data_IF_154522452513
#
_entry.id   IF_154522452513
#
_cell.length_a   1.000
_cell.length_b   1.000
_cell.length_c   1.000
_cell.angle_alpha   90.00
_cell.angle_beta   90.00
_cell.angle_gamma   90.00
#
_symmetry.space_group_name_H-M   'P 1'
#
loop_
_entity.id
_entity.type
_entity.pdbx_description
1 polymer ?
#
# COMPACT_ATOMS: atom_id res chain seq x y z
N UNK A 1 6.52 -45.59 25.64
CA UNK A 1 7.84 -44.20 26.40
C UNK A 1 6.42 -43.09 25.48
N UNK A 2 6.35 -42.19 26.62
CA UNK A 2 5.57 -40.88 26.37
C UNK A 2 6.75 -39.84 25.77
N UNK A 3 6.84 -39.30 24.52
CA UNK A 3 7.59 -37.73 24.62
C UNK A 3 7.24 -37.02 25.25
N UNK A 4 8.14 -36.17 26.14
CA UNK A 4 7.80 -35.13 27.45
C UNK A 4 7.60 -34.26 25.64
N UNK A 5 6.70 -33.35 25.76
CA UNK A 5 6.48 -32.05 24.67
C UNK A 5 7.29 -30.88 24.89
N UNK A 6 8.49 -31.05 23.80
CA UNK A 6 9.41 -30.41 24.38
C UNK A 6 9.66 -28.55 24.14
N UNK A 7 8.16 -28.09 24.81
CA UNK A 7 7.93 -26.29 24.52
C UNK A 7 7.35 -26.04 25.86
N UNK A 8 8.03 -26.91 27.18
CA UNK A 8 8.00 -26.14 28.55
C UNK A 8 8.83 -25.04 27.99
N UNK A 9 8.37 -23.78 28.36
CA UNK A 9 8.49 -22.48 28.74
C UNK A 9 8.19 -22.17 30.15
N UNK A 10 9.93 -21.89 30.48
CA UNK A 10 9.99 -22.12 31.83
C UNK A 10 9.60 -20.47 32.42
N UNK A 11 8.22 -20.68 33.10
CA UNK A 11 7.64 -19.01 34.00
C UNK A 11 8.68 -18.81 34.43
N UNK A 12 9.18 -17.35 34.63
CA UNK A 12 10.25 -17.15 35.64
C UNK A 12 9.13 -16.75 37.18
N UNK A 13 10.17 -16.96 37.91
CA UNK A 13 9.38 -17.09 39.46
C UNK A 13 9.14 -16.05 39.58
N UNK A 14 7.80 -16.27 40.67
CA UNK A 14 7.15 -15.17 41.17
C UNK A 14 8.24 -14.39 42.26
N UNK A 15 7.46 -12.65 42.38
CA UNK A 15 8.18 -11.64 42.90
C UNK A 15 8.81 -12.59 44.70
N UNK A 16 7.04 -13.04 44.62
CA UNK A 16 7.14 -13.24 46.13
C UNK A 16 8.09 -14.70 46.39
N UNK A 17 8.50 -15.69 45.34
CA UNK A 17 8.97 -16.55 45.40
C UNK A 17 10.76 -16.19 45.71
N UNK A 18 11.03 -14.86 44.95
CA UNK A 18 12.59 -14.30 45.14
C UNK A 18 12.71 -13.72 46.45
N UNK A 19 11.23 -12.73 46.60
CA UNK A 19 11.92 -12.65 48.19
C UNK A 19 11.63 -13.23 49.47
N UNK A 20 10.77 -14.29 49.63
CA UNK A 20 10.87 -15.69 49.88
C UNK A 20 12.38 -16.16 50.34
N UNK A 21 12.59 -16.55 49.41
CA UNK A 21 14.27 -17.78 49.22
C UNK A 21 15.18 -16.50 49.33
N UNK A 22 15.41 -15.14 49.25
CA UNK A 22 16.66 -14.45 49.44
C UNK A 22 16.15 -14.29 51.67
N UNK A 23 15.67 -13.91 51.61
CA UNK A 23 14.57 -13.43 52.72
C UNK A 23 15.43 -14.57 53.88
N UNK A 24 14.69 -16.20 53.71
CA UNK A 24 15.46 -17.06 54.35
C UNK A 24 16.47 -17.51 54.31
N UNK A 25 17.13 -17.17 52.85
CA UNK A 25 19.30 -17.39 52.67
C UNK A 25 19.23 -16.00 54.06
N UNK A 26 19.55 -14.98 53.81
CA UNK A 26 19.66 -14.11 54.90
C UNK A 26 20.15 -14.73 56.37
N UNK A 27 18.61 -15.31 56.65
CA UNK A 27 18.18 -15.90 57.94
C UNK A 27 18.98 -17.15 58.32
N UNK A 28 19.92 -17.26 57.45
CA UNK A 28 21.11 -18.61 57.85
C UNK A 28 20.67 -20.16 57.63
N UNK A 29 19.45 -19.42 56.88
CA UNK A 29 19.51 -21.12 56.24
C UNK A 29 20.31 -21.78 54.89
N UNK A 30 20.47 -22.94 54.76
CA UNK A 30 21.22 -23.47 53.81
C UNK A 30 21.09 -23.66 52.44
N UNK A 31 22.23 -22.97 51.54
CA UNK A 31 21.66 -23.00 49.92
C UNK A 31 20.98 -24.27 49.36
N UNK A 32 21.54 -25.38 49.91
CA UNK A 32 20.97 -26.73 49.51
C UNK A 32 19.39 -26.69 49.90
N UNK A 33 18.92 -26.42 51.00
CA UNK A 33 17.68 -26.74 51.41
C UNK A 33 16.22 -25.87 50.58
N UNK A 34 17.16 -24.33 50.62
CA UNK A 34 16.42 -23.00 49.68
C UNK A 34 16.18 -23.50 48.48
N UNK A 35 17.60 -24.09 47.89
CA UNK A 35 17.45 -24.42 45.98
C UNK A 35 16.40 -25.54 45.93
N UNK A 36 16.34 -26.51 46.69
CA UNK A 36 15.73 -27.58 46.88
C UNK A 36 13.80 -27.21 47.04
N UNK A 37 13.24 -26.26 48.08
CA UNK A 37 12.07 -25.66 48.75
C UNK A 37 11.58 -24.94 47.43
N UNK A 38 12.46 -23.57 47.10
CA UNK A 38 11.42 -23.17 46.20
C UNK A 38 12.13 -23.50 44.75
N UNK A 39 12.37 -24.41 44.08
CA UNK A 39 12.87 -25.06 42.80
C UNK A 39 14.02 -23.82 41.94
N UNK A 40 14.76 -23.46 42.72
CA UNK A 40 15.41 -22.32 42.19
C UNK A 40 17.26 -22.70 42.34
N UNK A 41 17.93 -22.03 41.33
CA UNK A 41 19.46 -22.81 41.18
C UNK A 41 19.93 -22.06 42.02
N UNK A 42 21.27 -22.24 42.66
CA UNK A 42 22.21 -21.58 43.55
C UNK A 42 22.67 -20.17 42.62
N UNK A 43 22.52 -20.42 41.41
CA UNK A 43 23.14 -18.90 41.06
C UNK A 43 21.89 -17.65 40.59
N UNK A 44 20.60 -18.04 40.78
CA UNK A 44 19.40 -17.54 40.51
C UNK A 44 19.59 -16.82 42.12
N UNK A 45 19.73 -17.93 43.39
CA UNK A 45 19.95 -17.14 44.35
C UNK A 45 20.71 -16.04 45.35
N UNK A 46 21.60 -16.29 44.63
CA UNK A 46 23.05 -15.52 44.75
C UNK A 46 22.79 -14.04 43.87
N UNK A 47 21.95 -14.22 42.43
CA UNK A 47 21.70 -13.16 42.09
C UNK A 47 20.63 -11.88 42.44
N UNK A 48 19.88 -12.52 43.22
CA UNK A 48 19.39 -11.89 43.76
C UNK A 48 19.55 -11.35 45.27
N UNK A 49 19.84 -12.20 45.80
CA UNK A 49 20.63 -11.55 47.49
C UNK A 49 21.05 -10.47 46.46
N UNK A 50 22.43 -11.02 46.18
CA UNK A 50 23.16 -9.17 45.41
C UNK A 50 22.21 -8.20 45.11
N UNK A 51 21.18 -8.07 44.11
CA UNK A 51 20.21 -6.96 44.28
C UNK A 51 19.67 -6.33 45.18
N UNK A 52 19.09 -7.48 46.32
CA UNK A 52 18.42 -7.25 47.78
C UNK A 52 18.81 -6.22 48.56
N UNK A 53 17.76 -5.12 48.05
CA UNK A 53 18.08 -3.96 49.35
C UNK A 53 17.37 -3.91 50.39
N UNK A 54 16.46 -4.99 50.69
CA UNK A 54 15.08 -4.84 51.86
C UNK A 54 14.11 -5.17 51.33
N UNK A 55 14.04 -4.74 50.35
CA UNK A 55 12.24 -4.02 49.58
C UNK A 55 12.26 -5.43 48.31
N UNK A 56 10.72 -5.41 48.26
CA UNK A 56 10.26 -6.70 47.46
C UNK A 56 10.51 -5.65 46.09
N UNK A 57 10.43 -4.69 45.34
CA UNK A 57 10.54 -4.16 44.26
C UNK A 57 12.03 -4.27 43.82
N UNK A 58 13.32 -4.26 44.78
CA UNK A 58 14.50 -4.93 44.11
C UNK A 58 14.45 -5.85 43.79
N UNK A 59 13.49 -7.01 43.67
CA UNK A 59 13.76 -8.36 43.09
C UNK A 59 12.93 -7.97 41.69
N UNK A 60 12.18 -6.98 40.92
CA UNK A 60 11.68 -6.69 40.17
C UNK A 60 12.25 -7.02 38.99
N UNK A 61 11.56 -7.21 37.67
CA UNK A 61 12.48 -7.81 36.74
C UNK A 61 12.92 -6.50 35.88
N UNK A 62 14.37 -6.25 35.70
CA UNK A 62 14.25 -5.15 34.85
C UNK A 62 14.11 -5.22 33.49
N UNK A 63 13.48 -3.97 32.63
CA UNK A 63 13.77 -3.57 31.23
C UNK A 63 15.42 -4.25 30.52
N UNK A 64 14.63 -5.32 29.80
CA UNK A 64 15.59 -5.57 28.66
C UNK A 64 16.03 -4.38 27.64
N UNK A 65 14.85 -3.22 27.36
CA UNK A 65 15.26 -2.70 26.30
C UNK A 65 16.77 -1.73 26.33
N UNK A 66 17.30 -1.67 25.29
CA UNK A 66 18.59 -1.09 25.33
C UNK A 66 18.63 0.57 25.93
N UNK A 67 19.29 0.96 26.62
CA UNK A 67 19.06 2.23 27.32
C UNK A 67 19.44 3.22 25.68
N UNK A 68 20.01 2.88 25.00
CA UNK A 68 19.80 3.96 23.61
C UNK A 68 19.17 3.65 22.51
N UNK A 69 18.38 4.38 21.99
CA UNK A 69 18.18 4.38 20.60
C UNK A 69 18.60 3.74 19.80
N UNK A 70 18.38 2.71 19.12
CA UNK A 70 18.64 1.74 18.17
C UNK A 70 19.52 3.03 16.81
N UNK A 71 20.16 2.77 16.69
CA UNK A 71 20.99 3.56 14.72
C UNK A 71 20.28 3.73 14.08
N UNK A 72 18.84 3.04 13.43
CA UNK A 72 18.32 3.19 12.24
C UNK A 72 17.10 3.87 13.26
N UNK A 73 16.81 4.23 14.29
CA UNK A 73 15.75 5.13 14.88
C UNK A 73 15.64 5.93 13.92
N UNK A 74 14.38 7.12 13.97
CA UNK A 74 14.58 8.19 13.32
C UNK A 74 14.89 9.05 14.70
N UNK A 75 15.34 10.49 13.72
CA UNK A 75 16.10 11.41 14.75
C UNK A 75 14.87 12.26 15.05
N UNK A 76 15.02 13.31 16.21
CA UNK A 76 14.27 14.09 16.56
C UNK A 76 13.42 14.87 15.42
N UNK A 77 14.87 15.31 14.46
CA UNK A 77 14.52 16.17 13.08
C UNK A 77 13.27 15.27 12.25
N UNK A 78 13.76 14.41 11.65
CA UNK A 78 12.97 13.30 11.05
C UNK A 78 11.40 13.51 11.44
N UNK A 79 11.38 13.19 12.77
CA UNK A 79 10.03 13.55 13.73
C UNK A 79 10.02 15.05 13.42
N UNK A 80 10.18 15.56 13.08
CA UNK A 80 9.64 17.13 13.07
C UNK A 80 9.21 17.22 11.96
N UNK A 81 9.95 16.67 11.01
CA UNK A 81 9.30 17.02 9.55
C UNK A 81 8.16 16.21 9.14
N UNK A 82 7.85 14.89 9.36
CA UNK A 82 7.18 14.09 9.79
C UNK A 82 5.81 14.94 10.22
N UNK A 83 5.75 15.41 11.60
CA UNK A 83 4.40 16.37 12.31
C UNK A 83 4.13 17.14 11.55
N UNK A 84 5.04 18.05 11.07
CA UNK A 84 5.14 19.36 10.11
C UNK A 84 4.46 19.19 8.43
N UNK A 85 5.06 17.97 8.36
CA UNK A 85 4.35 17.76 6.49
C UNK A 85 2.60 17.35 7.10
N UNK A 86 2.27 16.68 7.81
CA UNK A 86 0.96 15.96 8.24
C UNK A 86 0.03 17.32 8.15
N UNK A 87 0.79 17.91 9.64
CA UNK A 87 -0.04 19.28 9.58
C UNK A 87 -0.26 20.08 8.85
N UNK A 88 0.50 20.03 7.72
CA UNK A 88 0.25 21.15 6.41
C UNK A 88 -0.47 20.17 5.35
N UNK A 89 -0.89 19.09 5.58
CA UNK A 89 -1.41 18.30 4.76
C UNK A 89 -2.29 17.16 5.40
N UNK A 90 -3.13 17.42 5.93
CA UNK A 90 -4.55 16.75 6.62
C UNK A 90 -5.09 15.94 6.10
N UNK A 91 -5.55 16.17 4.55
CA UNK A 91 -5.84 14.64 3.68
C UNK A 91 -5.45 14.22 2.88
N UNK A 92 -3.73 14.05 2.84
CA UNK A 92 -2.80 13.05 2.23
C UNK A 92 -3.05 11.56 2.68
N UNK A 93 -2.71 10.93 1.78
CA UNK A 93 -2.55 9.80 2.34
C UNK A 93 -0.93 9.48 2.65
N UNK A 94 -0.68 8.28 3.14
CA UNK A 94 0.54 7.92 3.72
C UNK A 94 1.52 7.58 2.63
N UNK A 95 1.33 7.32 1.44
CA UNK A 95 2.36 7.33 0.41
C UNK A 95 2.72 8.79 -0.09
N UNK A 96 1.83 9.81 -0.19
CA UNK A 96 1.63 10.64 -0.54
C UNK A 96 2.53 11.85 0.52
N UNK A 97 2.33 11.31 1.85
CA UNK A 97 3.35 12.14 3.29
C UNK A 97 4.71 11.60 2.54
N UNK A 98 5.13 10.52 2.12
CA UNK A 98 5.98 9.59 1.95
C UNK A 98 7.09 10.64 1.07
N UNK A 99 6.24 10.48 -0.21
CA UNK A 99 6.78 11.42 -1.28
C UNK A 99 7.22 12.49 -0.96
N UNK A 100 6.32 13.29 -0.71
CA UNK A 100 6.60 15.07 -0.42
C UNK A 100 7.97 14.79 0.87
N UNK A 101 8.27 14.15 1.49
CA UNK A 101 9.37 13.71 2.79
C UNK A 101 10.45 13.53 1.90
N UNK A 102 10.59 12.23 0.69
CA UNK A 102 11.26 12.07 0.08
C UNK A 102 12.09 13.21 -0.67
N UNK A 103 11.14 14.09 -1.19
CA UNK A 103 11.35 15.22 -2.74
C UNK A 103 11.56 16.08 -1.70
N UNK A 104 10.95 16.53 -0.83
CA UNK A 104 11.02 18.12 -0.23
C UNK A 104 12.22 17.92 0.60
N UNK A 105 12.43 17.22 1.63
CA UNK A 105 13.68 16.87 2.73
C UNK A 105 14.79 15.71 2.41
N UNK A 106 14.59 15.22 1.24
CA UNK A 106 15.99 14.06 1.02
C UNK A 106 15.42 12.70 2.45
N UNK A 107 14.25 12.41 2.54
CA UNK A 107 14.22 11.37 3.80
C UNK A 107 14.26 10.18 3.03
N UNK A 108 15.31 9.32 3.42
CA UNK A 108 15.74 8.28 2.74
C UNK A 108 15.40 6.74 3.74
N UNK A 109 14.60 7.00 4.96
CA UNK A 109 14.52 5.97 5.21
C UNK A 109 13.20 4.73 4.70
N UNK A 110 13.17 3.59 4.21
CA UNK A 110 12.17 3.11 3.75
C UNK A 110 11.13 3.35 4.41
N UNK A 111 9.59 3.13 3.57
CA UNK A 111 8.47 3.32 3.53
C UNK A 111 7.25 3.00 4.80
N UNK A 112 8.30 1.34 5.05
CA UNK A 112 7.54 0.73 6.16
C UNK A 112 7.73 1.18 7.48
N UNK A 113 9.20 2.25 7.41
CA UNK A 113 9.62 2.61 8.84
C UNK A 113 9.10 3.76 9.06
N UNK A 114 8.37 4.65 8.07
CA UNK A 114 7.62 5.68 8.20
C UNK A 114 6.38 5.53 8.89
N UNK A 115 5.75 4.30 7.96
CA UNK A 115 4.56 3.83 8.57
C UNK A 115 4.20 2.97 9.72
N UNK A 116 5.69 2.84 10.66
CA UNK A 116 5.43 2.41 11.74
C UNK A 116 5.54 2.96 12.61
N UNK A 117 6.13 4.62 12.43
CA UNK A 117 6.36 5.90 13.25
C UNK A 117 4.95 6.81 13.41
N UNK A 118 4.49 6.35 12.03
CA UNK A 118 3.50 7.27 12.18
C UNK A 118 1.94 6.47 13.25
N UNK A 119 2.09 5.33 12.68
CA UNK A 119 1.11 4.22 13.78
C UNK A 119 1.56 4.52 15.49
N UNK A 120 2.83 4.82 15.83
CA UNK A 120 3.41 5.26 17.05
C UNK A 120 3.00 6.34 17.13
N UNK A 121 2.94 7.26 16.44
CA UNK A 121 2.21 8.65 16.44
C UNK A 121 0.91 8.70 16.80
N UNK A 122 0.35 7.76 16.37
CA UNK A 122 -1.34 7.68 16.90
C UNK A 122 -2.28 8.26 15.61
N UNK A 123 -1.59 8.66 14.48
CA UNK A 123 -2.07 9.07 13.20
C UNK A 123 -2.72 7.99 12.46
N UNK A 124 -2.83 6.76 12.93
CA UNK A 124 -3.87 5.99 11.92
C UNK A 124 -3.74 5.09 13.19
N UNK A 125 -5.29 4.29 13.49
CA UNK A 125 -5.72 3.00 14.64
C UNK A 125 -5.93 2.30 13.13
N UNK A 126 -5.42 1.21 13.93
CA UNK A 126 -5.16 -0.22 13.42
C UNK A 126 -6.73 -0.64 12.90
N UNK A 127 -7.40 -1.04 11.70
CA UNK A 127 -8.72 -1.53 11.80
C UNK A 127 -8.78 -2.74 12.88
N UNK A 128 -10.03 -2.67 13.11
CA UNK A 128 -10.33 -3.82 14.57
C UNK A 128 -10.51 -5.13 13.76
N UNK A 129 -10.75 -4.68 12.34
CA UNK A 129 -11.49 -6.38 12.03
C UNK A 129 -9.72 -7.05 10.30
N UNK A 130 -9.88 -8.19 11.22
CA UNK A 130 -8.86 -8.89 10.17
C UNK A 130 -9.59 -9.85 9.23
N UNK A 131 -10.07 -9.16 7.92
CA UNK A 131 -10.24 -9.45 6.83
C UNK A 131 -9.44 -10.76 6.40
N UNK A 132 -10.00 -11.75 5.70
CA UNK A 132 -10.14 -13.20 5.89
C UNK A 132 -8.89 -13.17 4.97
N UNK A 133 -7.65 -13.78 4.57
CA UNK A 133 -6.67 -13.89 4.04
C UNK A 133 -7.31 -14.53 2.74
N UNK A 134 -6.91 -13.93 1.58
CA UNK A 134 -7.41 -14.27 0.30
C UNK A 134 -6.20 -14.78 -0.18
N UNK A 135 -6.40 -15.92 -0.56
CA UNK A 135 -4.92 -16.67 -1.82
C UNK A 135 -4.98 -15.98 -3.41
N UNK A 136 -4.73 -14.92 -3.59
CA UNK A 136 -4.74 -14.71 -5.15
C UNK A 136 -4.28 -16.14 -5.33
N UNK A 137 -4.47 -15.99 -6.96
CA UNK A 137 -3.99 -17.58 -8.10
C UNK A 137 -2.75 -16.71 -8.95
N UNK A 138 -1.83 -17.02 -8.95
CA UNK A 138 -0.68 -16.50 -9.87
C UNK A 138 -0.89 -16.10 -11.05
N UNK A 139 -0.60 -14.85 -11.27
CA UNK A 139 -1.28 -13.67 -12.29
C UNK A 139 0.65 -13.63 -13.18
N UNK A 140 0.69 -13.89 -14.33
CA UNK A 140 1.97 -12.79 -14.82
C UNK A 140 1.63 -11.85 -15.40
N UNK A 141 2.41 -10.69 -14.99
CA UNK A 141 2.47 -9.82 -15.44
C UNK A 141 3.66 -9.39 -16.32
N UNK A 142 3.31 -8.76 -17.68
CA UNK A 142 4.61 -8.34 -18.50
C UNK A 142 5.49 -8.03 -18.06
N UNK A 143 7.19 -7.93 -18.04
CA UNK A 143 7.95 -7.31 -17.84
C UNK A 143 8.37 -6.28 -18.79
N UNK A 144 7.64 -5.90 -20.33
CA UNK A 144 7.99 -5.23 -20.99
C UNK A 144 6.37 -4.00 -20.90
N UNK A 145 7.19 -2.86 -21.05
CA UNK A 145 6.01 -1.96 -21.98
C UNK A 145 5.42 -1.89 -22.64
N UNK A 146 4.19 -1.56 -22.83
CA UNK A 146 3.64 -2.07 -24.13
C UNK A 146 2.86 -3.42 -24.71
N UNK A 147 3.44 -4.30 -23.64
CA UNK A 147 2.58 -5.98 -23.86
C UNK A 147 1.20 -5.65 -23.89
N UNK A 148 0.72 -5.35 -22.68
CA UNK A 148 -0.79 -5.07 -22.58
C UNK A 148 -1.17 -4.17 -21.49
N UNK A 149 -1.97 -3.57 -22.27
CA UNK A 149 -2.63 -2.57 -21.63
C UNK A 149 -3.83 -2.98 -20.74
N UNK A 150 -4.68 -2.56 -19.65
CA UNK A 150 -5.86 -2.46 -19.33
C UNK A 150 -6.93 -1.26 -19.74
N UNK A 151 -7.99 -1.13 -20.22
CA UNK A 151 -8.78 0.00 -20.13
C UNK A 151 -10.18 -0.22 -19.41
N UNK A 152 -10.54 0.49 -18.86
CA UNK A 152 -11.95 0.56 -18.30
C UNK A 152 -12.73 2.13 -18.28
N UNK A 153 -13.75 2.16 -17.79
CA UNK A 153 -14.19 3.19 -17.77
C UNK A 153 -15.11 3.35 -16.56
N UNK A 154 -15.10 4.73 -15.75
CA UNK A 154 -16.23 4.56 -14.52
C UNK A 154 -16.69 6.49 -14.48
N UNK A 155 -17.66 6.04 -14.31
CA UNK A 155 -18.78 7.34 -13.63
C UNK A 155 -17.76 8.51 -12.77
N UNK A 156 -18.08 9.47 -13.21
CA UNK A 156 -17.25 10.96 -12.29
C UNK A 156 -18.67 10.78 -11.14
N UNK A 157 -18.08 10.82 -10.08
CA UNK A 157 -19.06 10.95 -8.67
C UNK A 157 -20.11 12.13 -9.21
N UNK A 158 -21.56 12.56 -8.87
CA UNK A 158 -22.09 13.57 -9.17
C UNK A 158 -21.83 14.49 -8.29
N UNK A 159 -21.49 14.60 -6.67
CA UNK A 159 -21.37 15.20 -5.84
C UNK A 159 -19.90 16.20 -6.45
N UNK A 160 -19.45 15.69 -6.82
CA UNK A 160 -17.89 16.36 -7.75
C UNK A 160 -18.66 17.55 -8.57
N UNK A 161 -19.53 17.67 -9.36
CA UNK A 161 -19.82 18.41 -9.91
C UNK A 161 -20.56 20.01 -9.38
N UNK A 162 -20.11 20.83 -9.16
CA UNK A 162 -21.00 21.95 -8.67
C UNK A 162 -21.20 23.42 -9.97
N UNK A 163 -21.39 22.27 -11.24
CA UNK A 163 -22.28 23.42 -12.32
C UNK A 163 -23.59 23.62 -11.81
N UNK A 164 -23.76 24.57 -12.75
CA UNK A 164 -25.63 25.06 -12.33
C UNK A 164 -26.51 23.98 -13.27
N UNK A 165 -26.13 23.75 -13.97
CA UNK A 165 -26.70 22.75 -15.12
C UNK A 165 -26.55 21.12 -14.67
N UNK A 166 -27.75 20.09 -14.55
CA UNK A 166 -26.79 18.75 -14.27
C UNK A 166 -26.39 18.14 -15.69
N UNK A 167 -24.82 17.52 -15.30
CA UNK A 167 -24.28 16.89 -16.57
C UNK A 167 -23.86 15.55 -16.03
N UNK A 168 -23.43 14.25 -16.60
CA UNK A 168 -22.95 13.24 -16.26
C UNK A 168 -21.44 13.61 -17.07
N UNK A 169 -20.64 12.77 -16.13
CA UNK A 169 -18.66 12.73 -16.98
C UNK A 169 -18.76 11.38 -16.85
N UNK A 170 -17.85 10.63 -17.42
CA UNK A 170 -16.94 9.20 -17.30
C UNK A 170 -15.77 9.58 -18.01
N UNK A 171 -15.04 8.86 -16.47
CA UNK A 171 -13.55 8.93 -16.77
C UNK A 171 -13.18 7.82 -16.87
N UNK A 172 -12.27 7.35 -18.47
CA UNK A 172 -11.56 6.64 -19.39
C UNK A 172 -10.56 6.83 -18.40
N UNK A 173 -10.29 5.33 -18.48
CA UNK A 173 -8.53 5.12 -17.77
C UNK A 173 -7.92 3.84 -18.83
N UNK A 174 -6.54 3.97 -18.80
CA UNK A 174 -5.81 2.67 -19.68
C UNK A 174 -4.71 3.02 -18.54
N UNK A 175 -3.89 1.82 -18.42
CA UNK A 175 -2.86 1.28 -17.54
C UNK A 175 -2.18 0.12 -18.09
N UNK A 176 -0.69 0.58 -18.44
CA UNK A 176 0.14 -0.30 -19.00
C UNK A 176 0.54 -1.21 -17.61
N UNK A 177 0.53 -2.51 -17.99
CA UNK A 177 0.59 -3.61 -16.87
C UNK A 177 1.59 -3.91 -16.17
N UNK A 178 2.90 -3.61 -17.12
CA UNK A 178 4.58 -3.76 -16.61
C UNK A 178 4.56 -2.14 -15.96
N UNK A 179 4.90 -1.14 -16.20
CA UNK A 179 4.97 0.18 -15.29
C UNK A 179 4.32 0.49 -14.81
N UNK A 180 2.82 -0.22 -14.57
CA UNK A 180 1.87 0.94 -14.15
C UNK A 180 1.42 2.12 -14.40
N UNK A 181 2.36 2.86 -15.01
CA UNK A 181 1.68 4.50 -15.61
C UNK A 181 0.32 4.04 -16.49
N UNK A 182 -0.19 5.18 -16.22
CA UNK A 182 -1.96 5.25 -16.78
C UNK A 182 -2.26 6.42 -17.66
N UNK A 183 -3.12 6.77 -18.39
CA UNK A 183 -4.08 7.46 -18.47
C UNK A 183 -5.00 7.77 -18.49
N UNK A 184 -5.58 9.03 -17.68
CA UNK A 184 -6.95 9.31 -17.91
C UNK A 184 -7.25 10.16 -18.21
N UNK A 185 -8.70 10.41 -18.92
CA UNK A 185 -9.28 11.73 -19.46
C UNK A 185 -10.97 11.67 -19.39
N UNK A 186 -11.51 12.77 -19.16
CA UNK A 186 -12.78 12.20 -18.96
C UNK A 186 -13.77 12.71 -19.97
N UNK A 187 -15.12 11.98 -20.35
CA UNK A 187 -15.89 12.13 -21.45
C UNK A 187 -17.46 12.64 -21.14
N UNK A 188 -18.15 13.30 -21.73
CA UNK A 188 -19.45 13.10 -21.39
C UNK A 188 -20.59 12.30 -21.61
N UNK A 189 -20.01 11.06 -22.54
CA UNK A 189 -20.55 10.18 -23.13
C UNK A 189 -19.90 9.18 -22.88
N UNK A 190 -20.43 7.93 -22.48
CA UNK A 190 -19.68 6.36 -22.59
C UNK A 190 -20.11 6.09 -23.80
N UNK A 191 -19.37 6.19 -24.68
CA UNK A 191 -19.69 5.29 -26.03
C UNK A 191 -18.66 4.74 -26.70
N UNK A 192 -19.09 3.99 -27.85
CA UNK A 192 -17.64 3.92 -28.72
C UNK A 192 -16.92 4.78 -29.27
N UNK A 193 -17.64 5.78 -29.80
CA UNK A 193 -16.70 7.13 -30.14
C UNK A 193 -15.83 7.91 -29.22
N UNK A 194 -16.64 7.37 -27.94
CA UNK A 194 -15.50 8.72 -26.90
C UNK A 194 -14.37 7.21 -26.68
N UNK A 195 -14.67 5.89 -26.69
CA UNK A 195 -13.40 4.76 -26.76
C UNK A 195 -12.48 4.66 -27.26
N UNK A 196 -12.67 4.92 -28.96
CA UNK A 196 -11.86 5.23 -30.24
C UNK A 196 -10.83 6.58 -30.19
N UNK A 197 -11.83 7.41 -29.60
CA UNK A 197 -11.00 8.63 -29.01
C UNK A 197 -9.95 8.89 -28.02
N UNK A 198 -10.01 7.97 -27.10
CA UNK A 198 -9.19 8.03 -25.70
C UNK A 198 -8.37 7.24 -26.45
N UNK A 199 -8.33 5.79 -26.87
CA UNK A 199 -7.36 5.03 -27.24
C UNK A 199 -6.45 6.06 -28.08
N UNK A 200 -6.54 6.73 -29.38
CA UNK A 200 -5.86 7.68 -29.71
C UNK A 200 -5.19 8.52 -28.74
N UNK A 201 -5.71 9.04 -28.04
CA UNK A 201 -5.28 9.98 -27.40
C UNK A 201 -4.05 8.81 -26.00
N UNK A 202 -4.57 8.11 -25.83
CA UNK A 202 -3.99 7.08 -24.61
C UNK A 202 -2.20 6.90 -25.28
N UNK A 203 -2.48 6.75 -26.94
CA UNK A 203 -1.38 6.51 -27.53
C UNK A 203 -0.24 7.04 -27.80
N UNK A 204 -1.17 8.71 -28.21
CA UNK A 204 0.17 9.83 -27.75
C UNK A 204 0.60 9.89 -26.30
N UNK A 205 0.09 9.90 -25.54
CA UNK A 205 0.17 10.27 -24.34
C UNK A 205 1.65 9.19 -23.76
N UNK A 206 0.91 8.49 -24.25
CA UNK A 206 2.61 6.92 -23.87
C UNK A 206 3.77 7.13 -24.83
N UNK A 207 3.53 7.65 -26.00
CA UNK A 207 4.44 7.65 -27.14
C UNK A 207 4.62 6.17 -28.09
N UNK A 208 3.85 4.99 -27.53
CA UNK A 208 4.08 3.79 -27.69
C UNK A 208 2.18 3.39 -28.06
N UNK A 209 2.27 2.20 -28.87
CA UNK A 209 0.82 1.21 -28.74
C UNK A 209 0.87 0.02 -27.79
N UNK A 210 0.18 -0.62 -27.46
CA UNK A 210 0.11 -2.09 -26.51
C UNK A 210 -0.09 -2.91 -27.90
N UNK A 211 0.62 -4.21 -27.72
CA UNK A 211 0.22 -5.34 -28.39
C UNK A 211 -1.02 -5.85 -28.17
N UNK A 212 -1.56 -5.86 -26.92
CA UNK A 212 -2.69 -6.43 -26.32
C UNK A 212 -3.81 -5.24 -25.59
N UNK A 213 -4.82 -4.75 -25.73
CA UNK A 213 -5.50 -3.78 -25.33
C UNK A 213 -6.37 -4.78 -24.61
N UNK A 214 -7.06 -5.68 -23.03
CA UNK A 214 -7.70 -5.59 -22.60
C UNK A 214 -9.04 -4.85 -21.75
N UNK A 215 -10.00 -5.58 -21.99
CA UNK A 215 -11.30 -4.30 -21.79
C UNK A 215 -12.25 -5.10 -20.68
N UNK A 216 -13.25 -4.95 -20.32
CA UNK A 216 -14.78 -5.39 -19.85
C UNK A 216 -15.37 -5.56 -20.97
N UNK A 217 -16.98 -6.47 -20.53
CA UNK A 217 -17.57 -6.21 -22.04
C UNK A 217 -18.82 -5.72 -22.07
N UNK A 218 -18.30 -4.21 -21.27
CA UNK A 218 -18.94 -2.91 -21.70
C UNK A 218 -19.47 -2.69 -23.13
N UNK A 219 -20.80 -1.80 -23.24
CA UNK A 219 -21.31 -1.67 -24.89
C UNK A 219 -20.17 -1.03 -25.15
N UNK A 220 -19.27 0.22 -24.62
CA UNK A 220 -18.05 0.88 -25.45
C UNK A 220 -17.02 0.22 -25.76
N UNK A 221 -16.89 -1.13 -25.18
CA UNK A 221 -15.97 -1.84 -26.10
C UNK A 221 -16.54 -2.56 -26.82
N UNK A 222 -17.18 -3.96 -26.80
CA UNK A 222 -18.10 -4.49 -27.63
C UNK A 222 -19.45 -4.40 -27.51
N UNK A 223 -20.13 -5.22 -28.98
CA UNK A 223 -21.27 -5.14 -28.84
C UNK A 223 -22.01 -6.37 -27.78
N UNK A 224 -22.74 -6.25 -27.73
CA UNK A 224 -23.90 -6.60 -26.25
C UNK A 224 -24.84 -7.80 -27.22
N UNK A 225 -25.03 -7.90 -27.88
CA UNK A 225 -25.91 -8.76 -28.77
C UNK A 225 -24.61 -9.38 -30.16
N UNK A 226 -24.88 -10.71 -30.45
CA UNK A 226 -24.15 -11.12 -31.86
C UNK A 226 -24.93 -10.26 -32.78
N UNK A 227 -23.76 -9.35 -33.91
CA UNK A 227 -24.15 -8.74 -35.15
C UNK A 227 -23.19 -8.72 -35.90
N UNK A 228 -23.91 -8.71 -37.40
CA UNK A 228 -22.50 -9.05 -38.22
C UNK A 228 -21.94 -7.39 -38.21
N UNK A 229 -22.32 -6.09 -37.84
CA UNK A 229 -20.99 -5.26 -37.85
C UNK A 229 -20.08 -5.50 -36.87
N UNK A 230 -18.74 -4.98 -37.49
CA UNK A 230 -17.61 -5.29 -36.47
C UNK A 230 -17.40 -3.83 -35.26
N UNK A 231 -17.20 -3.72 -33.95
CA UNK A 231 -17.54 -2.95 -33.38
C UNK A 231 -16.20 -1.56 -33.27
N UNK A 232 -16.62 0.25 -33.30
CA UNK A 232 -15.75 0.69 -33.68
C UNK A 232 -14.26 0.21 -33.11
N UNK A 233 -14.36 0.07 -32.11
CA UNK A 233 -12.62 -0.14 -31.65
C UNK A 233 -12.10 -1.33 -32.09
N UNK A 234 -13.02 -2.40 -32.04
CA UNK A 234 -12.25 -3.43 -32.80
C UNK A 234 -11.63 -3.10 -34.38
N UNK A 235 -12.36 -2.68 -35.15
CA UNK A 235 -12.18 -1.57 -36.40
C UNK A 235 -10.61 -0.74 -36.32
N UNK A 236 -10.75 -0.20 -35.09
CA UNK A 236 -9.39 0.95 -34.72
C UNK A 236 -8.07 -0.73 -34.50
N UNK A 237 -8.52 -1.00 -33.19
CA UNK A 237 -7.43 -1.94 -32.63
C UNK A 237 -6.83 -2.99 -34.13
N UNK A 238 -7.54 -3.44 -34.86
CA UNK A 238 -7.37 -4.32 -36.46
C UNK A 238 -6.20 -3.07 -37.00
N UNK A 239 -6.85 -2.49 -37.42
CA UNK A 239 -6.06 -0.82 -38.10
C UNK A 239 -4.53 -0.67 -37.73
N UNK A 240 -4.61 -0.43 -36.06
CA UNK A 240 -3.00 -0.07 -35.63
C UNK A 240 -2.74 -1.47 -35.05
N UNK A 241 -2.90 -2.90 -35.43
CA UNK A 241 -2.28 -4.28 -35.41
C UNK A 241 -2.06 -4.58 -33.70
N UNK A 242 -3.03 -4.01 -33.05
CA UNK A 242 -3.55 -4.57 -31.69
C UNK A 242 -4.52 -5.72 -31.25
N UNK A 243 -3.94 -6.45 -30.81
CA UNK A 243 -4.81 -7.74 -30.64
C UNK A 243 -5.86 -7.17 -29.25
N UNK A 244 -7.25 -6.92 -29.63
CA UNK A 244 -8.34 -6.63 -28.25
C UNK A 244 -8.90 -7.85 -27.81
N UNK A 245 -8.83 -8.07 -26.40
CA UNK A 245 -9.45 -9.07 -25.47
C UNK A 245 -10.42 -8.76 -24.83
N UNK A 246 -11.68 -9.21 -24.73
CA UNK A 246 -12.38 -8.90 -23.75
C UNK A 246 -11.90 -9.91 -22.60
N UNK A 247 -12.44 -9.43 -21.25
CA UNK A 247 -12.29 -10.88 -19.77
C UNK A 247 -13.62 -11.13 -20.15
N UNK A 248 -13.12 -12.55 -19.72
CA UNK A 248 -14.59 -13.59 -19.92
C UNK A 248 -15.33 -13.46 -18.49
N UNK A 249 -16.24 -13.41 -18.52
CA UNK A 249 -17.72 -13.05 -18.17
C UNK A 249 -17.72 -13.70 -16.39
N UNK A 250 -17.81 -12.55 -15.48
CA UNK A 250 -17.48 -12.97 -14.44
C UNK A 250 -16.46 -13.36 -14.06
N UNK A 251 -15.27 -12.78 -14.44
CA UNK A 251 -13.84 -13.06 -14.14
C UNK A 251 -13.28 -11.44 -14.15
N UNK A 252 -13.79 -10.40 -12.75
CA UNK A 252 -13.23 -9.31 -12.90
C UNK A 252 -11.54 -9.41 -12.31
N UNK A 253 -11.61 -10.16 -11.72
CA UNK A 253 -9.94 -10.36 -11.84
C UNK A 253 -8.65 -9.52 -12.44
N UNK A 254 -9.15 -10.15 -14.37
CA UNK A 254 -8.60 -9.68 -14.98
C UNK A 254 -8.20 -8.56 -15.26
N UNK A 255 -9.29 -7.38 -14.94
CA UNK A 255 -8.95 -6.07 -15.02
C UNK A 255 -8.94 -5.33 -13.50
N UNK A 256 -7.92 -6.49 -12.82
CA UNK A 256 -7.81 -6.21 -11.30
C UNK A 256 -6.62 -4.50 -10.79
N UNK A 257 -5.93 -4.44 -12.01
CA UNK A 257 -4.97 -3.01 -11.73
C UNK A 257 -5.79 -1.64 -12.39
N UNK A 258 -6.87 -1.89 -13.56
CA UNK A 258 -7.14 -0.88 -13.70
C UNK A 258 -8.24 -0.73 -12.32
N UNK A 259 -9.15 -1.60 -12.16
CA UNK A 259 -10.08 -1.41 -10.76
C UNK A 259 -9.15 -1.13 -9.53
N UNK A 260 -8.04 -1.19 -9.49
CA UNK A 260 -7.46 -1.00 -8.32
C UNK A 260 -6.69 0.41 -8.28
N UNK A 261 -6.58 1.12 -9.50
CA UNK A 261 -6.19 2.15 -9.95
C UNK A 261 -7.68 3.30 -9.47
N UNK A 262 -8.83 2.75 -9.94
CA UNK A 262 -10.27 3.31 -9.50
C UNK A 262 -10.40 3.47 -7.72
N UNK A 263 -10.31 2.85 -7.37
CA UNK A 263 -10.36 3.13 -5.73
C UNK A 263 -9.43 3.60 -5.24
N UNK A 264 -8.33 3.72 -6.01
CA UNK A 264 -7.48 4.93 -5.32
C UNK A 264 -7.59 6.30 -5.47
N UNK A 265 -8.10 6.21 -6.98
CA UNK A 265 -9.05 7.72 -7.25
C UNK A 265 -10.00 8.32 -6.41
N UNK A 266 -10.89 7.33 -5.99
CA UNK A 266 -12.09 6.94 -5.09
C UNK A 266 -11.52 8.04 -3.43
N UNK A 267 -10.58 7.82 -3.36
CA UNK A 267 -9.74 8.13 -2.53
C UNK A 267 -8.81 8.84 -2.29
N UNK A 268 -8.06 9.50 -3.58
CA UNK A 268 -7.18 10.29 -3.15
C UNK A 268 -7.79 11.64 -4.27
N UNK A 269 -8.75 11.51 -5.00
CA UNK A 269 -9.12 12.73 -5.85
C UNK A 269 -10.28 12.67 -5.73
N UNK A 270 -11.22 12.08 -6.12
CA UNK A 270 -12.72 11.95 -6.12
C UNK A 270 -13.89 12.95 -4.57
N UNK A 271 -13.07 11.82 -3.71
CA UNK A 271 -13.50 12.31 -2.23
C UNK A 271 -13.10 13.87 -2.08
N UNK A 272 -12.41 14.58 -2.43
CA UNK A 272 -12.21 16.20 -2.71
C UNK A 272 -12.20 16.88 -3.78
N UNK A 273 -12.39 16.02 -4.98
CA UNK A 273 -12.76 17.21 -6.33
C UNK A 273 -14.47 18.16 -6.15
N UNK A 274 -13.53 19.38 -6.67
CA UNK A 274 -15.04 19.85 -6.68
C UNK A 274 -14.99 20.57 -7.83
N UNK A 275 -15.73 20.66 -9.20
CA UNK A 275 -15.08 21.21 -10.60
C UNK A 275 -16.68 21.92 -10.98
N UNK A 276 -16.52 22.91 -11.82
CA UNK A 276 -17.84 23.47 -12.24
C UNK A 276 -17.77 23.49 -13.54
N UNK A 277 -17.12 22.80 -14.41
CA UNK A 277 -17.18 22.95 -15.70
C UNK A 277 -16.55 21.75 -16.32
N UNK A 278 -16.60 21.42 -17.65
CA UNK A 278 -15.80 20.23 -18.31
C UNK A 278 -14.25 20.53 -18.55
N UNK A 279 -13.95 21.57 -18.89
CA UNK A 279 -12.30 22.55 -18.51
C UNK A 279 -11.59 22.49 -17.48
N UNK A 280 -12.54 22.67 -16.35
CA UNK A 280 -12.01 22.66 -15.14
C UNK A 280 -11.71 20.87 -15.07
N UNK A 281 -12.37 20.28 -15.31
CA UNK A 281 -12.39 18.58 -14.90
C UNK A 281 -11.12 18.30 -15.41
N UNK A 282 -11.33 18.70 -17.11
CA UNK A 282 -10.46 18.00 -17.05
C UNK A 282 -8.82 18.66 -17.09
N UNK A 283 -8.16 19.69 -16.74
CA UNK A 283 -7.18 20.32 -16.06
C UNK A 283 -6.91 19.81 -14.34
N UNK A 284 -7.95 19.94 -13.54
CA UNK A 284 -7.54 19.06 -12.86
C UNK A 284 -7.50 17.34 -12.78
N UNK A 285 -7.83 17.23 -13.40
CA UNK A 285 -7.55 15.23 -13.94
C UNK A 285 -6.06 15.04 -14.41
N UNK A 286 -5.52 15.94 -15.17
CA UNK A 286 -4.18 16.37 -15.76
C UNK A 286 -3.22 16.34 -14.59
N UNK A 287 -3.51 17.33 -13.64
CA UNK A 287 -2.72 17.66 -12.33
C UNK A 287 -2.56 16.48 -11.42
N UNK A 288 -3.61 15.70 -11.45
CA UNK A 288 -4.09 14.42 -10.96
C UNK A 288 -3.32 13.45 -11.36
N UNK A 289 -2.98 12.81 -12.63
CA UNK A 289 -2.53 12.33 -13.52
C UNK A 289 -1.03 12.08 -13.16
N UNK A 290 -0.55 13.24 -13.54
CA UNK A 290 0.84 13.86 -13.33
C UNK A 290 0.97 13.31 -11.93
N UNK A 291 0.56 13.83 -10.74
CA UNK A 291 1.03 13.65 -9.34
C UNK A 291 1.00 12.14 -9.43
N UNK A 292 -0.42 11.04 -10.11
CA UNK A 292 -0.36 9.91 -9.48
C UNK A 292 0.61 9.06 -9.97
N UNK A 293 0.94 9.45 -11.63
CA UNK A 293 1.81 8.58 -12.25
C UNK A 293 3.99 8.44 -11.26
N UNK A 294 3.53 9.43 -10.31
CA UNK A 294 5.19 9.71 -9.56
C UNK A 294 5.03 8.90 -8.20
N UNK A 295 3.53 9.01 -7.69
CA UNK A 295 3.84 7.99 -6.60
C UNK A 295 4.40 6.67 -6.18
N UNK A 296 5.18 6.56 -5.85
CA UNK A 296 5.62 5.13 -5.26
C UNK A 296 4.55 4.33 -5.21
N UNK A 297 4.98 2.74 -5.77
CA UNK A 297 4.00 1.73 -5.60
C UNK A 297 4.72 0.88 -4.81
N UNK A 298 4.60 -0.11 -3.73
CA UNK A 298 4.90 -0.86 -3.45
C UNK A 298 5.13 -2.23 -4.23
N UNK A 299 4.12 -2.81 -5.02
CA UNK A 299 4.49 -3.53 -5.88
C UNK A 299 5.39 -3.28 -7.32
N UNK A 300 5.81 -2.09 -7.21
CA UNK A 300 7.10 -1.34 -7.75
C UNK A 300 8.14 -1.19 -7.10
N UNK A 301 8.31 -2.15 -6.16
CA UNK A 301 9.63 -1.77 -5.15
C UNK A 301 9.69 -0.59 -4.64
N UNK A 302 8.68 0.03 -4.56
CA UNK A 302 8.63 1.86 -4.07
C UNK A 302 9.36 2.81 -5.11
N UNK A 303 9.36 2.35 -6.39
CA UNK A 303 9.47 2.95 -7.80
C UNK A 303 7.79 3.28 -7.70
N UNK A 304 8.22 4.74 -8.71
CA UNK A 304 7.11 5.26 -9.36
C UNK A 304 7.03 4.70 -10.60
N UNK A 305 5.46 4.83 -11.34
CA UNK A 305 5.64 4.26 -12.31
C UNK A 305 5.95 5.10 -13.34
N UNK A 306 6.42 6.77 -13.31
CA UNK A 306 7.64 6.98 -14.46
C UNK A 306 9.16 6.44 -14.06
N UNK A 307 9.18 5.89 -12.92
CA UNK A 307 10.75 5.85 -13.17
C UNK A 307 10.59 3.89 -13.38
N UNK A 308 9.67 3.79 -13.33
CA UNK A 308 9.66 1.77 -13.92
C UNK A 308 9.50 1.97 -15.22
N UNK A 309 9.28 2.90 -16.36
CA UNK A 309 8.83 3.24 -17.36
C UNK A 309 9.86 3.87 -17.81
N UNK A 310 10.69 4.09 -17.45
CA UNK A 310 11.96 5.09 -17.95
C UNK A 310 13.17 3.39 -17.72
N UNK A 311 13.22 3.17 -16.81
CA UNK A 311 13.88 2.09 -16.46
C UNK A 311 14.00 0.60 -17.40
N UNK A 312 12.98 0.68 -17.76
CA UNK A 312 12.14 -0.61 -19.27
C UNK A 312 12.38 0.06 -20.61
N UNK A 313 12.45 1.37 -20.87
CA UNK A 313 12.65 2.01 -22.00
C UNK A 313 14.25 1.94 -22.06
N UNK A 314 15.30 2.16 -20.99
CA UNK A 314 16.44 2.43 -20.99
C UNK A 314 16.91 0.60 -21.33
N UNK A 315 16.37 -0.74 -20.81
CA UNK A 315 16.88 -1.99 -20.85
C UNK A 315 16.58 -2.04 -22.79
N UNK A 316 15.24 -1.64 -23.21
CA UNK A 316 15.30 -2.16 -24.78
C UNK A 316 16.27 -1.41 -25.60
N UNK A 317 17.09 -0.38 -24.85
CA UNK A 317 17.80 0.19 -25.79
C UNK A 317 19.55 -0.50 -25.81
N UNK A 318 19.34 -1.34 -25.13
CA UNK A 318 20.76 -2.20 -24.86
C UNK A 318 20.61 -3.30 -25.92
#
# INVERSE_FOLDING_TARGET
MNRIPQNIRYLPHTLDTRYHAVKTYRNGTSVAFICRRYKISKASLMRWNKRFDGSKESLCDKSHRPLTPHPNSHTNEEINWIKHCIRRNPKATLIEIFYKLKTNKGYHRHPCSLFRILRKLGFFNPSKEKKKAYKPKPYHTPTEIGVKWQMDVKYVPKHCYTGSIPDKFYQYTVIDEASRERFIYPFKEQSSHSTVQFLKLAIRHFGYQPKILQTDNGVEFTHFRETKQVHPLDLLCEELGIEHKCIKPRTPRHNGKVERSHRNDNKRFYKHLQFYSYDDLIKQMERYLYKSNRLPMQTLNWMSPIEIRKTLQGASSL
#
